data_IF_558918262627
#
_entry.id   IF_558918262627
#
_cell.length_a   1.000
_cell.length_b   1.000
_cell.length_c   1.000
_cell.angle_alpha   90.00
_cell.angle_beta   90.00
_cell.angle_gamma   90.00
#
_symmetry.space_group_name_H-M   'P 1'
#
loop_
_entity.id
_entity.type
_entity.pdbx_description
1 polymer ?
#
# COMPACT_ATOMS: atom_id res chain seq x y z
N UNK A 1 -7.88 9.57 -45.49
CA UNK A 1 -7.65 10.27 -44.17
C UNK A 1 -8.11 9.52 -43.14
N UNK A 2 -7.32 8.68 -42.16
CA UNK A 2 -7.96 7.40 -42.02
C UNK A 2 -8.25 8.51 -40.11
N UNK A 3 -9.38 8.43 -39.67
CA UNK A 3 -9.57 8.95 -38.33
C UNK A 3 -9.18 7.95 -37.55
N UNK A 4 -7.66 8.25 -37.02
CA UNK A 4 -7.87 8.02 -35.39
C UNK A 4 -8.10 8.59 -34.51
N UNK A 5 -9.46 8.03 -34.55
CA UNK A 5 -10.02 8.00 -32.80
C UNK A 5 -8.83 7.95 -31.57
N UNK A 6 -8.74 9.09 -31.15
CA UNK A 6 -7.79 9.12 -29.90
C UNK A 6 -8.74 8.38 -29.33
N UNK A 7 -8.99 7.21 -28.80
CA UNK A 7 -9.26 6.35 -27.83
C UNK A 7 -8.57 6.96 -26.53
N UNK A 8 -8.52 8.22 -25.42
CA UNK A 8 -8.85 8.69 -24.31
C UNK A 8 -8.96 6.94 -23.61
N UNK A 9 -7.98 6.81 -22.71
CA UNK A 9 -8.69 6.05 -21.98
C UNK A 9 -9.14 6.45 -21.01
N UNK A 10 -10.23 5.36 -20.08
CA UNK A 10 -11.01 5.92 -19.62
C UNK A 10 -10.05 6.58 -18.24
N UNK A 11 -10.56 7.50 -17.45
CA UNK A 11 -9.86 8.51 -15.78
C UNK A 11 -9.90 7.10 -15.06
N UNK A 12 -8.54 6.15 -14.27
CA UNK A 12 -9.19 5.57 -13.68
C UNK A 12 -9.07 6.09 -12.36
N UNK A 13 -9.91 5.46 -10.88
CA UNK A 13 -10.31 6.23 -9.99
C UNK A 13 -8.99 5.20 -8.66
N UNK A 14 -8.16 5.95 -7.96
CA UNK A 14 -6.90 5.81 -7.21
C UNK A 14 -8.25 5.43 -5.97
N UNK A 15 -9.07 4.43 -5.95
CA UNK A 15 -9.88 3.97 -4.65
C UNK A 15 -9.38 2.80 -4.10
N UNK A 16 -8.49 2.91 -3.10
CA UNK A 16 -8.48 1.52 -1.96
C UNK A 16 -9.80 -0.13 -1.95
N UNK A 17 -9.73 -1.33 -2.12
CA UNK A 17 -10.59 -2.29 -1.63
C UNK A 17 -11.31 -1.71 -0.41
N UNK A 18 -10.44 -1.53 0.43
CA UNK A 18 -10.62 -0.50 2.20
C UNK A 18 -10.46 0.89 2.13
N UNK A 19 -11.29 1.51 2.79
CA UNK A 19 -10.69 3.22 2.77
C UNK A 19 -9.59 2.73 4.25
N UNK A 20 -8.91 3.64 4.13
CA UNK A 20 -8.00 4.12 5.56
C UNK A 20 -9.32 4.38 6.39
N UNK A 21 -8.43 3.78 7.39
CA UNK A 21 -8.76 3.46 8.94
C UNK A 21 -8.62 4.55 9.87
N UNK A 22 -10.22 5.18 10.70
CA UNK A 22 -9.86 6.46 11.46
C UNK A 22 -8.71 6.57 12.32
N UNK A 23 -8.23 5.72 12.79
CA UNK A 23 -7.29 5.66 13.53
C UNK A 23 -5.76 5.21 13.04
N UNK A 24 -5.38 4.95 11.71
CA UNK A 24 -4.26 4.72 11.48
C UNK A 24 -4.41 6.02 10.54
N UNK A 25 -4.10 7.78 10.43
CA UNK A 25 -4.01 8.86 9.74
C UNK A 25 -2.58 8.32 8.67
N UNK A 26 -1.70 7.67 8.98
CA UNK A 26 -0.64 7.11 7.93
C UNK A 26 -1.53 6.92 6.52
N UNK A 27 -2.23 5.99 6.71
CA UNK A 27 -3.02 5.16 5.64
C UNK A 27 -3.33 6.27 4.53
N UNK A 28 -4.69 6.83 5.50
CA UNK A 28 -5.19 7.97 4.45
C UNK A 28 -3.77 9.36 4.09
N UNK A 29 -2.74 9.94 4.63
CA UNK A 29 -1.77 10.70 4.25
C UNK A 29 -0.71 9.79 2.69
N UNK A 30 -0.79 8.41 2.43
CA UNK A 30 0.51 8.06 1.76
C UNK A 30 -1.13 7.96 0.44
N UNK A 31 -2.22 7.19 0.90
CA UNK A 31 -3.24 7.39 -0.37
C UNK A 31 -3.40 8.80 -0.87
N UNK A 32 -3.31 9.47 0.11
CA UNK A 32 -3.41 11.59 -0.44
C UNK A 32 -2.50 11.62 -1.71
N UNK A 33 -0.93 11.38 -1.09
CA UNK A 33 0.29 11.67 -1.81
C UNK A 33 0.51 10.77 -2.97
N UNK A 34 -0.17 9.55 -2.88
CA UNK A 34 -0.72 8.75 -4.30
C UNK A 34 -1.12 9.13 -5.23
N UNK A 35 -2.44 9.80 -5.08
CA UNK A 35 -3.68 10.47 -5.82
C UNK A 35 -2.87 11.50 -6.68
N UNK A 36 -2.16 12.52 -5.66
CA UNK A 36 -1.81 13.59 -6.12
C UNK A 36 -0.55 13.22 -7.22
N UNK A 37 0.29 12.05 -6.79
CA UNK A 37 1.41 11.47 -7.64
C UNK A 37 0.73 11.22 -9.10
N UNK A 38 0.06 10.00 -8.77
CA UNK A 38 -1.27 9.38 -10.29
C UNK A 38 -1.69 10.40 -11.05
N UNK A 39 -2.26 11.46 -10.55
CA UNK A 39 -2.83 12.69 -11.63
C UNK A 39 -1.71 13.82 -11.85
N UNK A 40 -1.19 14.06 -10.70
CA UNK A 40 -0.05 15.19 -11.79
C UNK A 40 1.10 14.23 -12.57
N UNK A 41 1.14 12.89 -12.90
CA UNK A 41 2.53 12.11 -13.48
C UNK A 41 1.62 11.15 -14.28
N UNK A 42 0.60 11.15 -14.70
CA UNK A 42 -0.17 9.60 -15.68
C UNK A 42 0.66 8.56 -16.34
N UNK A 43 1.78 9.29 -16.86
CA UNK A 43 2.32 8.22 -17.71
C UNK A 43 3.22 7.46 -17.26
N UNK A 44 4.09 8.14 -15.75
CA UNK A 44 5.02 7.39 -14.56
C UNK A 44 4.18 6.00 -14.41
N UNK A 45 2.93 6.13 -13.80
CA UNK A 45 1.62 5.49 -13.23
C UNK A 45 1.25 4.33 -14.06
N UNK A 46 1.35 4.98 -15.25
CA UNK A 46 0.99 3.69 -16.33
C UNK A 46 2.74 2.65 -16.49
N UNK A 47 3.79 3.97 -16.58
CA UNK A 47 4.82 2.50 -16.98
C UNK A 47 5.10 1.36 -15.81
N UNK A 48 4.44 2.06 -14.28
CA UNK A 48 4.95 0.65 -13.47
C UNK A 48 4.11 -0.47 -14.15
N UNK A 49 3.00 -0.41 -14.72
CA UNK A 49 2.15 -1.68 -15.15
C UNK A 49 2.73 -2.07 -16.60
N UNK A 50 3.86 -1.44 -17.33
CA UNK A 50 3.47 -1.72 -18.97
C UNK A 50 4.02 -3.38 -19.05
N UNK A 51 4.08 -4.30 -17.79
CA UNK A 51 4.62 -5.91 -18.08
C UNK A 51 2.94 -6.31 -17.50
N UNK A 52 1.86 -5.38 -17.60
CA UNK A 52 0.83 -5.96 -17.26
C UNK A 52 -0.53 -5.52 -17.99
N UNK A 53 -0.32 -5.35 -19.01
CA UNK A 53 -1.13 -4.71 -19.94
C UNK A 53 -1.35 -3.83 -19.68
N UNK A 54 -2.82 -3.19 -20.38
CA UNK A 54 -3.24 -1.61 -20.40
C UNK A 54 -3.93 -1.61 -18.77
N UNK A 55 -3.14 -0.48 -18.21
CA UNK A 55 -4.21 -0.33 -16.44
C UNK A 55 -5.59 0.06 -16.67
N UNK A 56 -5.83 -1.23 -15.89
CA UNK A 56 -7.40 -1.10 -16.05
C UNK A 56 -7.63 -0.48 -14.09
N UNK A 57 -8.80 -0.22 -14.00
CA UNK A 57 -9.62 0.63 -12.88
C UNK A 57 -8.53 -0.95 -11.18
N UNK A 58 -8.85 -2.19 -11.46
CA UNK A 58 -8.50 -3.15 -10.59
C UNK A 58 -7.26 -2.57 -9.78
N UNK A 59 -6.48 -2.84 -10.93
CA UNK A 59 -4.42 -1.99 -10.97
C UNK A 59 -4.97 -0.83 -10.39
N UNK A 60 -5.77 0.49 -10.50
CA UNK A 60 -5.26 1.88 -9.89
C UNK A 60 -6.03 1.44 -8.52
N UNK A 61 -6.90 0.47 -7.80
CA UNK A 61 -7.16 0.06 -6.91
C UNK A 61 -6.35 -0.73 -6.05
N UNK A 62 -5.53 -1.91 -6.43
CA UNK A 62 -4.83 -2.35 -6.00
C UNK A 62 -3.57 -1.68 -5.29
N UNK A 63 -3.43 -0.67 -6.36
CA UNK A 63 -2.03 0.08 -5.94
C UNK A 63 -2.60 1.25 -4.62
N UNK A 64 -3.68 1.61 -5.10
CA UNK A 64 -4.10 2.55 -3.74
C UNK A 64 -4.39 1.67 -2.40
N UNK A 65 -4.88 0.74 -2.74
CA UNK A 65 -4.89 -0.49 -1.39
C UNK A 65 -3.11 -0.64 -1.04
N UNK A 66 -2.35 -0.74 -1.32
CA UNK A 66 -1.02 -0.56 -1.37
C UNK A 66 -0.59 0.50 -0.53
N UNK A 67 -0.83 1.45 -1.15
CA UNK A 67 -0.73 3.01 -0.68
C UNK A 67 -1.01 3.18 0.76
N UNK A 68 -2.08 2.89 0.85
CA UNK A 68 -2.92 2.53 2.07
C UNK A 68 -1.85 1.40 3.47
N UNK A 69 -1.89 0.68 2.61
CA UNK A 69 -0.76 -0.55 3.74
C UNK A 69 0.55 0.39 4.02
N UNK A 70 1.11 0.64 3.22
CA UNK A 70 2.52 1.63 3.56
C UNK A 70 1.86 2.46 4.67
N UNK A 71 1.12 3.10 4.89
CA UNK A 71 0.75 4.15 5.77
C UNK A 71 0.25 3.45 7.37
N UNK A 72 0.53 2.13 7.12
CA UNK A 72 0.23 1.69 8.85
C UNK A 72 1.27 0.60 9.18
N UNK A 73 1.11 0.23 10.30
CA UNK A 73 2.36 0.00 10.45
C UNK A 73 3.22 -1.35 10.42
N UNK A 74 2.42 -2.58 9.25
CA UNK A 74 2.59 -3.22 8.82
C UNK A 74 3.87 -2.97 7.65
N UNK A 75 3.15 -1.82 7.01
CA UNK A 75 3.79 -1.61 5.94
C UNK A 75 5.33 -0.84 6.29
N UNK A 76 5.00 0.39 7.37
CA UNK A 76 6.03 0.68 7.78
C UNK A 76 7.46 -0.18 7.56
N UNK A 77 7.12 -1.12 8.75
CA UNK A 77 7.69 -2.35 9.22
C UNK A 77 8.50 -2.82 7.67
N UNK A 78 7.85 -3.25 6.33
CA UNK A 78 8.04 -3.48 5.14
C UNK A 78 9.25 -2.59 4.84
N UNK A 79 8.93 -1.70 4.74
CA UNK A 79 9.11 -0.40 4.40
C UNK A 79 11.17 -0.29 5.48
N UNK A 80 11.08 -0.47 6.53
CA UNK A 80 12.18 -0.63 7.37
C UNK A 80 13.11 -1.71 6.69
N UNK A 81 12.79 -2.54 6.43
CA UNK A 81 13.40 -3.92 6.49
C UNK A 81 14.20 -3.67 5.11
N UNK A 82 12.90 -3.68 4.40
CA UNK A 82 13.67 -3.34 2.80
C UNK A 82 14.89 -2.22 2.48
N UNK A 83 14.35 -1.50 3.08
CA UNK A 83 15.90 -0.33 3.40
C UNK A 83 17.00 -0.73 3.73
N UNK A 84 16.91 -1.38 4.93
CA UNK A 84 18.49 -2.34 5.56
C UNK A 84 18.57 -3.67 5.07
N UNK A 85 17.91 -4.26 3.95
CA UNK A 85 18.17 -5.39 2.87
C UNK A 85 19.06 -4.42 1.75
N UNK A 86 18.24 -3.28 1.15
CA UNK A 86 19.10 -2.80 0.36
C UNK A 86 20.50 -1.96 0.76
N UNK A 87 20.78 -1.77 1.53
CA UNK A 87 22.02 -1.68 2.45
C UNK A 87 23.01 -2.36 2.52
N UNK A 88 23.06 -3.61 2.22
CA UNK A 88 23.28 -4.81 1.92
C UNK A 88 23.83 -5.05 0.50
N UNK A 89 24.94 -4.52 0.25
CA UNK A 89 25.41 -4.15 -1.42
C UNK A 89 25.98 -5.50 -1.78
N UNK A 90 26.31 -6.39 -0.93
CA UNK A 90 26.59 -7.54 -1.26
C UNK A 90 25.69 -9.14 -1.62
N UNK A 91 24.65 -8.58 -1.16
CA UNK A 91 23.17 -9.68 -0.35
C UNK A 91 22.32 -9.55 -2.32
N UNK A 92 22.14 -8.79 -2.43
CA UNK A 92 21.19 -8.43 -3.61
C UNK A 92 21.87 -7.89 -4.62
N UNK A 93 21.43 -8.16 -5.90
CA UNK A 93 22.13 -7.38 -7.32
C UNK A 93 21.80 -6.18 -7.52
N UNK A 94 20.85 -5.47 -7.09
CA UNK A 94 20.11 -4.03 -7.02
C UNK A 94 18.58 -3.95 -5.89
N UNK A 95 18.57 -2.78 -5.76
CA UNK A 95 17.83 -2.05 -4.55
C UNK A 95 16.27 -2.76 -4.38
N UNK A 96 15.90 -2.64 -6.05
CA UNK A 96 14.66 -3.22 -6.35
C UNK A 96 14.23 -4.93 -5.86
N UNK A 97 15.45 -5.93 -6.38
CA UNK A 97 15.30 -7.06 -5.75
C UNK A 97 15.85 -7.38 -4.32
N UNK A 98 16.11 -6.19 -3.81
CA UNK A 98 16.23 -6.81 -1.73
C UNK A 98 14.75 -5.54 -1.70
N UNK A 99 13.68 -5.02 -2.23
CA UNK A 99 12.66 -5.01 -1.85
C UNK A 99 11.65 -5.66 -2.50
N UNK A 100 11.80 -6.62 -3.47
CA UNK A 100 10.97 -7.59 -3.82
C UNK A 100 11.37 -8.93 -2.73
N UNK A 101 12.43 -9.55 -2.45
CA UNK A 101 13.11 -10.34 -1.91
C UNK A 101 11.97 -10.43 0.02
N UNK A 102 12.59 -8.81 0.10
CA UNK A 102 12.02 -8.48 1.41
C UNK A 102 10.25 -8.82 1.27
N UNK A 103 9.43 -8.43 0.44
CA UNK A 103 8.04 -8.32 0.15
C UNK A 103 8.01 -9.86 0.35
N UNK A 104 8.44 -11.14 -0.95
CA UNK A 104 8.32 -12.27 -0.60
C UNK A 104 8.29 -13.34 1.02
N UNK A 105 9.18 -12.02 1.69
CA UNK A 105 9.10 -12.56 3.21
C UNK A 105 7.97 -12.07 3.78
N UNK A 106 7.74 -10.64 3.46
CA UNK A 106 6.49 -10.30 4.28
C UNK A 106 5.41 -10.93 3.53
N UNK A 107 5.02 -11.24 2.47
CA UNK A 107 3.42 -11.38 1.74
C UNK A 107 3.46 -13.07 2.39
N UNK A 108 4.53 -13.94 3.30
CA UNK A 108 4.25 -15.02 3.84
C UNK A 108 2.43 -15.46 4.38
N UNK A 109 2.34 -16.52 4.77
CA UNK A 109 1.17 -16.25 6.27
C UNK A 109 2.15 -16.89 7.12
N UNK A 110 2.02 -16.19 8.86
CA UNK A 110 3.05 -15.98 9.25
C UNK A 110 1.89 -16.08 10.50
N UNK A 111 1.89 -16.88 11.86
CA UNK A 111 1.06 -16.72 12.84
C UNK A 111 1.94 -15.64 13.60
N UNK A 112 1.05 -14.34 14.13
CA UNK A 112 0.71 -13.59 14.37
C UNK A 112 1.46 -12.07 14.11
N UNK A 113 1.67 -12.20 12.41
CA UNK A 113 1.48 -11.14 11.33
C UNK A 113 0.25 -11.64 11.01
N UNK A 114 -0.70 -10.34 11.04
CA UNK A 114 -1.75 -10.41 10.21
C UNK A 114 -3.25 -11.21 10.82
N UNK A 115 -2.65 -11.87 11.69
CA UNK A 115 -3.43 -12.99 11.76
C UNK A 115 -2.97 -14.26 11.17
N UNK A 116 -2.23 -14.74 10.42
CA UNK A 116 -2.19 -15.44 9.85
C UNK A 116 -2.47 -15.50 8.52
N UNK A 117 -2.87 -14.42 7.81
CA UNK A 117 -2.84 -13.83 6.52
C UNK A 117 -2.21 -13.51 6.40
N UNK A 118 -1.64 -13.74 5.05
CA UNK A 118 -0.41 -13.07 3.52
C UNK A 118 -0.84 -11.80 3.61
N UNK A 119 0.18 -10.68 4.00
CA UNK A 119 -0.02 -9.08 3.72
C UNK A 119 -1.10 -8.68 2.71
N UNK A 120 -0.80 -9.50 0.98
CA UNK A 120 -1.61 -9.72 0.01
C UNK A 120 -3.09 -9.55 0.52
N UNK A 121 -3.48 -10.72 0.93
CA UNK A 121 -5.03 -10.83 1.26
C UNK A 121 -5.49 -10.31 2.45
N UNK A 122 -4.34 -9.54 3.54
CA UNK A 122 -5.32 -8.52 4.48
C UNK A 122 -5.24 -7.28 4.24
N UNK A 123 -4.64 -6.74 3.13
CA UNK A 123 -4.56 -5.68 2.13
C UNK A 123 -5.73 -5.38 1.13
N UNK A 124 -5.78 -6.31 0.72
CA UNK A 124 -7.06 -6.68 -0.29
C UNK A 124 -8.16 -6.91 0.10
N UNK A 125 -8.64 -7.22 1.47
CA UNK A 125 -10.01 -7.45 2.07
C UNK A 125 -10.71 -6.42 1.87
N UNK A 126 -11.88 -6.54 1.36
CA UNK A 126 -12.70 -5.49 1.31
C UNK A 126 -13.54 -4.99 2.58
N UNK A 127 -13.41 -6.21 3.36
CA UNK A 127 -13.66 -5.60 4.65
C UNK A 127 -12.43 -6.36 5.65
N UNK A 128 -12.91 -5.65 7.62
CA UNK A 128 -11.51 -6.25 8.18
C UNK A 128 -11.82 -8.12 8.33
N UNK A 129 -11.00 -8.78 8.20
CA UNK A 129 -11.10 -10.43 7.85
C UNK A 129 -10.62 -11.04 9.27
N UNK A 130 -10.93 -10.04 10.69
CA UNK A 130 -10.30 -10.59 11.40
C UNK A 130 -11.51 -10.50 12.60
N UNK A 131 -11.94 -11.22 12.91
CA UNK A 131 -12.99 -11.63 13.90
C UNK A 131 -12.77 -10.82 15.47
N UNK A 132 -13.47 -10.25 15.91
CA UNK A 132 -13.19 -9.71 17.40
C UNK A 132 -13.41 -10.90 18.57
N UNK A 133 -14.35 -11.98 18.42
CA UNK A 133 -14.52 -13.14 19.37
C UNK A 133 -14.06 -14.01 19.68
N UNK A 134 -12.79 -14.31 18.69
CA UNK A 134 -11.48 -14.86 19.73
C UNK A 134 -10.69 -14.24 18.93
N UNK A 135 -9.42 -13.75 20.00
CA UNK A 135 -8.44 -12.98 19.04
C UNK A 135 -7.65 -13.47 18.08
N UNK A 136 -8.12 -14.24 17.49
CA UNK A 136 -7.08 -15.60 16.72
C UNK A 136 -7.56 -16.02 15.06
N UNK A 137 -8.56 -15.46 15.37
CA UNK A 137 -9.92 -16.08 14.25
C UNK A 137 -9.91 -15.19 13.13
N UNK A 138 -9.15 -15.80 12.05
CA UNK A 138 -9.76 -15.34 10.33
C UNK A 138 -10.75 -15.52 10.15
N UNK A 139 -12.23 -14.54 9.65
CA UNK A 139 -13.05 -14.88 8.63
C UNK A 139 -12.84 -14.92 7.45
N UNK A 140 -12.44 -16.43 7.12
CA UNK A 140 -12.52 -16.67 5.64
C UNK A 140 -12.85 -16.53 4.23
N UNK A 141 -14.70 -15.98 5.04
CA UNK A 141 -15.59 -15.33 3.79
C UNK A 141 -15.07 -14.03 3.62
N UNK A 142 -14.39 -13.42 4.69
CA UNK A 142 -14.14 -11.87 4.40
C UNK A 142 -12.54 -12.01 3.67
N UNK A 143 -11.56 -13.11 3.24
CA UNK A 143 -10.53 -13.19 2.82
C UNK A 143 -10.79 -13.42 1.30
N UNK A 144 -9.98 -12.29 0.56
CA UNK A 144 -10.41 -12.69 -0.94
C UNK A 144 -9.60 -13.58 -1.47
N UNK A 145 -9.65 -13.76 -2.66
CA UNK A 145 -9.00 -14.66 -3.81
C UNK A 145 -8.59 -13.64 -4.20
N UNK A 146 -6.96 -13.46 -4.00
CA UNK A 146 -6.42 -12.69 -4.49
C UNK A 146 -5.39 -13.44 -5.65
N UNK A 147 -5.44 -12.55 -6.93
CA UNK A 147 -5.73 -13.33 -8.16
C UNK A 147 -3.81 -12.90 -8.49
N UNK A 148 -3.66 -13.60 -9.33
CA UNK A 148 -2.19 -13.46 -10.16
C UNK A 148 -2.15 -12.27 -10.77
N UNK A 149 -3.19 -11.56 -11.36
CA UNK A 149 -3.10 -10.29 -12.05
C UNK A 149 -2.88 -9.25 -10.56
N UNK A 150 -3.44 -9.02 -9.21
CA UNK A 150 -2.98 -8.75 -8.53
C UNK A 150 -1.79 -9.20 -7.65
N UNK A 151 -1.27 -10.08 -7.37
CA UNK A 151 0.09 -10.25 -7.71
C UNK A 151 0.96 -9.55 -8.25
N UNK A 152 1.25 -9.70 -9.58
CA UNK A 152 1.88 -8.96 -11.08
C UNK A 152 1.97 -7.27 -10.14
N UNK A 153 0.91 -6.77 -10.01
CA UNK A 153 0.36 -5.21 -9.61
C UNK A 153 0.94 -5.10 -8.25
N UNK A 154 1.01 -5.89 -7.20
CA UNK A 154 1.76 -5.51 -5.91
C UNK A 154 3.08 -5.94 -6.46
N UNK A 155 3.75 -6.69 -7.04
CA UNK A 155 5.17 -6.68 -7.39
C UNK A 155 6.17 -5.72 -7.90
N UNK A 156 4.94 -4.91 -8.88
CA UNK A 156 5.24 -3.59 -10.06
C UNK A 156 5.11 -2.48 -8.86
N UNK A 157 4.14 -2.68 -7.99
CA UNK A 157 4.14 -1.24 -6.82
C UNK A 157 6.13 -1.79 -5.47
N UNK A 158 5.92 -2.94 -5.36
CA UNK A 158 6.76 -3.21 -4.63
C UNK A 158 8.42 -2.66 -5.29
N UNK A 159 8.61 -2.66 -6.31
CA UNK A 159 9.42 -2.21 -7.57
C UNK A 159 9.85 -1.17 -7.48
N UNK A 160 8.25 -0.28 -7.69
CA UNK A 160 8.54 0.97 -7.72
C UNK A 160 8.79 1.35 -6.04
N UNK A 161 8.03 1.17 -5.08
CA UNK A 161 8.35 1.64 -4.11
C UNK A 161 10.16 1.91 -3.60
N UNK A 162 10.69 0.61 -3.97
CA UNK A 162 12.11 1.29 -4.03
C UNK A 162 12.76 2.17 -4.80
N UNK A 163 11.91 3.15 -5.70
CA UNK A 163 12.39 4.10 -6.91
C UNK A 163 13.01 5.25 -5.56
N UNK A 164 13.25 6.61 -6.12
CA UNK A 164 13.56 7.80 -5.70
C UNK A 164 12.34 8.59 -5.83
N UNK A 165 11.58 8.50 -6.29
CA UNK A 165 9.97 9.13 -7.02
C UNK A 165 8.77 8.55 -5.46
N UNK A 166 9.11 7.31 -4.63
CA UNK A 166 8.20 6.84 -3.64
C UNK A 166 9.29 6.97 -2.38
N UNK A 167 10.76 7.65 -2.38
CA UNK A 167 11.51 7.82 -1.64
C UNK A 167 10.89 9.48 -1.33
N UNK A 168 10.69 9.99 -2.18
CA UNK A 168 10.01 11.56 -2.13
C UNK A 168 8.70 11.32 -1.33
N UNK A 169 8.00 10.96 -2.10
CA UNK A 169 6.58 10.62 -0.91
C UNK A 169 6.68 9.49 0.38
N UNK A 170 7.69 9.04 0.88
CA UNK A 170 8.14 8.44 2.09
C UNK A 170 8.70 10.09 3.02
N UNK A 171 9.36 10.94 2.75
CA UNK A 171 10.38 11.77 3.00
C UNK A 171 8.70 13.18 3.50
N UNK A 172 7.54 13.01 2.44
CA UNK A 172 6.93 14.01 2.65
C UNK A 172 5.88 13.68 3.83
N UNK A 173 5.66 12.47 3.40
CA UNK A 173 4.29 11.28 4.60
C UNK A 173 4.80 11.54 6.31
N UNK A 174 5.94 11.17 6.07
CA UNK A 174 6.23 10.80 7.62
C UNK A 174 6.43 12.16 8.45
N UNK A 175 6.60 13.53 8.53
CA UNK A 175 6.59 14.64 9.28
C UNK A 175 4.99 14.40 9.45
N UNK A 176 4.33 14.38 8.00
CA UNK A 176 2.74 14.47 8.14
C UNK A 176 1.97 13.71 8.64
N UNK A 177 2.32 12.27 9.31
CA UNK A 177 1.68 11.29 9.70
C UNK A 177 2.28 11.70 11.62
N UNK A 178 3.89 11.78 11.66
CA UNK A 178 3.94 12.35 13.39
C UNK A 178 3.29 13.37 13.80
N UNK A 179 3.06 14.53 13.03
CA UNK A 179 2.30 15.48 13.51
C UNK A 179 1.03 15.14 13.39
N UNK A 180 0.17 14.10 12.50
CA UNK A 180 -1.32 13.51 13.19
C UNK A 180 -1.60 13.28 14.24
N UNK A 181 -0.20 11.93 14.41
CA UNK A 181 -0.16 10.91 15.82
C UNK A 181 -0.50 12.20 17.05
N UNK A 182 0.31 12.71 17.00
CA UNK A 182 1.08 13.99 17.88
C UNK A 182 -0.60 14.99 18.38
N UNK A 183 -1.58 15.22 17.38
CA UNK A 183 -2.90 15.68 17.41
C UNK A 183 -3.57 14.99 17.77
N UNK A 184 -3.61 13.73 17.88
CA UNK A 184 -4.65 12.89 17.93
C UNK A 184 -4.03 12.21 19.30
N UNK A 185 -2.94 12.29 19.85
CA UNK A 185 -2.70 12.25 21.13
C UNK A 185 -2.72 12.87 22.24
N UNK A 186 -2.61 14.75 21.83
CA UNK A 186 -2.90 15.43 23.03
C UNK A 186 -4.46 15.22 22.47
N UNK A 187 -5.35 15.37 21.72
CA UNK A 187 -7.17 15.44 21.35
C UNK A 187 -7.59 14.43 22.95
N UNK A 188 -6.70 13.23 23.14
CA UNK A 188 -6.99 12.76 24.50
C UNK A 188 -7.15 12.50 25.46
N UNK A 189 -6.18 13.82 25.59
CA UNK A 189 -5.95 14.14 27.04
C UNK A 189 -7.05 15.71 27.26
N UNK A 190 -7.63 16.44 26.08
CA UNK A 190 -8.51 17.35 25.95
C UNK A 190 -9.84 16.79 26.62
N UNK A 191 -10.18 15.30 26.77
CA UNK A 191 -11.34 15.34 26.86
C UNK A 191 -11.94 14.60 28.68
N UNK A 192 -10.71 15.32 29.46
CA UNK A 192 -11.29 15.88 30.80
C UNK A 192 -11.75 17.49 31.10
N UNK A 193 -12.92 17.25 31.15
CA UNK A 193 -13.19 17.34 32.91
C UNK A 193 -14.84 16.64 32.81
N UNK A 194 -14.81 15.91 33.81
CA UNK A 194 -15.96 15.32 34.24
C UNK A 194 -16.62 16.05 35.03
N UNK A 195 -18.14 16.34 34.79
CA UNK A 195 -18.84 16.75 35.58
C UNK A 195 -19.57 15.95 36.26
#
# INVERSE_FOLDING_TARGET
>A
MSDHFYFTPPRVLHVPLRPPRKATPGEGIYLQLWKEFAESRPKEWHAIFQTNGPVRQRAASVAASFMAYMGCGGGRDFTFKAEAAAAQESAFGSREAAFLATWAVFNRRQRGINRGLRSSEFMLASAYPVSSSTARSVDWDLVPNVSQEDNDILESMVCWWSSTHAGVIREIAEPMRKAEETKQFCRLFEREPQT
#
